data_IF_173754181329
#
_entry.id   IF_173754181329
#
_cell.length_a   1.000
_cell.length_b   1.000
_cell.length_c   1.000
_cell.angle_alpha   90.00
_cell.angle_beta   90.00
_cell.angle_gamma   90.00
#
_symmetry.space_group_name_H-M   'P 1'
#
loop_
_entity.id
_entity.type
_entity.pdbx_description
1 polymer ?
#
# COMPACT_ATOMS: atom_id res chain seq x y z
N UNK A 1 12.88 -8.41 2.29
CA UNK A 1 14.43 -7.63 2.10
C UNK A 1 14.28 -6.65 2.86
N UNK A 2 15.30 -6.81 4.61
CA UNK A 2 15.09 -5.60 5.47
C UNK A 2 15.96 -4.36 5.26
N UNK A 3 15.68 -3.31 5.85
CA UNK A 3 16.56 -1.98 5.96
C UNK A 3 17.98 -2.39 5.83
N UNK A 4 18.59 -3.48 6.96
CA UNK A 4 19.72 -3.85 7.31
C UNK A 4 20.14 -4.22 5.51
N UNK A 5 19.81 -5.49 5.38
CA UNK A 5 20.36 -6.09 4.14
C UNK A 5 20.47 -4.77 2.61
N UNK A 6 19.94 -3.92 2.80
CA UNK A 6 20.08 -2.56 1.47
C UNK A 6 21.60 -2.13 2.33
N UNK A 7 21.71 -1.65 3.33
CA UNK A 7 22.95 -0.82 4.18
C UNK A 7 23.83 -2.14 4.00
N UNK A 8 24.20 -3.27 3.77
CA UNK A 8 25.33 -4.39 3.76
C UNK A 8 25.06 -3.98 2.00
N UNK A 9 24.38 -4.42 1.20
CA UNK A 9 24.86 -4.31 -0.35
C UNK A 9 25.48 -2.97 -0.55
N UNK A 10 24.75 -1.48 0.10
CA UNK A 10 25.53 -0.60 0.00
C UNK A 10 26.95 -0.32 0.46
N UNK A 11 27.10 -1.01 1.87
CA UNK A 11 28.44 -1.30 2.02
C UNK A 11 29.50 -1.89 0.88
N UNK A 12 28.67 -3.19 0.35
CA UNK A 12 29.35 -3.73 -0.35
C UNK A 12 29.38 -3.26 -1.98
N UNK A 13 28.87 -2.93 -2.30
CA UNK A 13 29.10 -2.18 -3.52
C UNK A 13 29.96 -0.78 -3.21
N UNK A 14 30.74 -0.17 -2.03
CA UNK A 14 31.46 1.00 -2.03
C UNK A 14 33.01 0.27 -1.56
N UNK A 15 32.98 -0.91 -1.53
CA UNK A 15 34.12 -1.78 -1.51
C UNK A 15 34.79 -1.64 -3.05
N UNK A 16 35.87 -1.10 -2.85
CA UNK A 16 37.19 -1.14 -4.05
C UNK A 16 37.57 -2.42 -4.43
N UNK A 17 37.24 -3.29 -3.57
CA UNK A 17 37.83 -4.65 -3.68
C UNK A 17 36.89 -5.49 -4.31
N UNK A 18 35.64 -4.87 -5.06
CA UNK A 18 34.48 -5.38 -5.59
C UNK A 18 34.78 -5.82 -6.98
N UNK A 19 35.27 -7.14 -7.62
CA UNK A 19 34.98 -7.49 -9.06
C UNK A 19 33.83 -8.02 -9.52
N UNK A 20 33.52 -7.43 -10.64
CA UNK A 20 32.30 -7.27 -11.67
C UNK A 20 31.48 -8.27 -11.84
N UNK A 21 32.16 -9.82 -11.75
CA UNK A 21 31.06 -11.05 -11.45
C UNK A 21 30.60 -10.84 -10.02
N UNK A 22 30.81 -10.61 -8.89
CA UNK A 22 29.97 -9.96 -7.60
C UNK A 22 29.51 -9.36 -8.09
N UNK A 23 28.54 -8.18 -9.15
CA UNK A 23 27.51 -7.23 -9.43
C UNK A 23 27.17 -8.01 -10.00
N UNK A 24 27.68 -8.79 -11.17
CA UNK A 24 26.27 -9.42 -11.44
C UNK A 24 25.56 -10.50 -11.14
N UNK A 25 26.43 -11.01 -10.09
CA UNK A 25 25.44 -11.82 -8.94
C UNK A 25 24.11 -11.19 -8.33
N UNK A 26 24.61 -10.26 -7.38
CA UNK A 26 23.96 -9.25 -6.79
C UNK A 26 22.85 -8.70 -7.58
N UNK A 27 23.13 -7.96 -8.68
CA UNK A 27 22.33 -7.92 -9.74
C UNK A 27 20.80 -8.71 -9.83
N UNK A 28 21.50 -9.90 -10.53
CA UNK A 28 20.82 -10.63 -10.54
C UNK A 28 19.64 -11.13 -9.26
N UNK A 29 20.37 -11.30 -8.20
CA UNK A 29 19.67 -11.30 -7.02
C UNK A 29 18.26 -10.62 -6.58
N UNK A 30 18.95 -9.09 -6.52
CA UNK A 30 17.91 -8.13 -6.51
C UNK A 30 16.81 -7.93 -7.54
N UNK A 31 17.24 -8.56 -8.84
CA UNK A 31 16.05 -8.41 -10.23
C UNK A 31 15.16 -9.75 -9.99
N UNK A 32 15.62 -10.93 -9.45
CA UNK A 32 15.09 -12.16 -8.53
C UNK A 32 13.82 -11.67 -7.56
N UNK A 33 14.63 -11.05 -6.47
CA UNK A 33 13.68 -10.56 -5.75
C UNK A 33 12.55 -9.70 -5.75
N UNK A 34 13.03 -8.43 -7.19
CA UNK A 34 12.16 -7.63 -7.05
C UNK A 34 10.77 -8.36 -8.06
N UNK A 35 11.16 -9.13 -8.77
CA UNK A 35 10.05 -9.72 -9.36
C UNK A 35 8.88 -11.11 -8.28
N UNK A 36 9.83 -11.42 -7.25
CA UNK A 36 9.37 -12.26 -6.21
C UNK A 36 7.95 -10.81 -5.28
N UNK A 37 8.81 -9.90 -5.41
CA UNK A 37 8.09 -8.73 -4.66
C UNK A 37 6.62 -8.65 -5.57
N UNK A 38 7.09 -8.05 -6.76
CA UNK A 38 5.69 -7.49 -7.55
C UNK A 38 4.91 -9.07 -7.54
N UNK A 39 5.52 -10.22 -7.59
CA UNK A 39 4.27 -10.94 -7.99
C UNK A 39 3.25 -11.20 -6.65
N UNK A 40 3.98 -11.03 -5.63
CA UNK A 40 3.43 -10.85 -3.99
C UNK A 40 2.66 -9.66 -4.38
N UNK A 41 2.94 -8.96 -4.67
CA UNK A 41 2.16 -7.61 -4.69
C UNK A 41 0.78 -7.64 -5.35
N UNK A 42 0.96 -8.30 -6.85
CA UNK A 42 0.39 -8.42 -7.47
C UNK A 42 -1.05 -9.31 -6.98
N UNK A 43 -0.91 -10.50 -6.40
CA UNK A 43 -1.63 -11.36 -5.81
C UNK A 43 -2.03 -10.59 -4.88
N UNK A 44 -1.83 -9.81 -3.89
CA UNK A 44 -2.54 -8.82 -2.79
C UNK A 44 -3.02 -7.88 -3.43
N UNK A 45 -2.71 -7.21 -4.75
CA UNK A 45 -3.83 -6.24 -4.96
C UNK A 45 -4.98 -7.13 -5.84
N UNK A 46 -5.08 -8.03 -6.23
CA UNK A 46 -6.02 -9.05 -6.63
C UNK A 46 -6.94 -9.80 -5.52
N UNK A 47 -6.24 -9.79 -4.61
CA UNK A 47 -6.93 -10.39 -3.36
C UNK A 47 -8.13 -9.12 -2.90
N UNK A 48 -7.48 -7.62 -2.17
CA UNK A 48 -7.83 -7.27 -1.96
C UNK A 48 -8.94 -6.06 -2.88
N UNK A 49 -8.76 -6.06 -4.49
CA UNK A 49 -9.93 -5.99 -5.16
C UNK A 49 -11.34 -6.54 -5.08
N UNK A 50 -10.58 -8.30 -5.18
CA UNK A 50 -12.24 -9.29 -5.04
C UNK A 50 -13.09 -9.07 -3.47
N UNK A 51 -12.31 -8.53 -1.90
CA UNK A 51 -12.78 -8.37 -0.91
C UNK A 51 -13.46 -6.44 -0.99
N UNK A 52 -13.18 -5.49 -1.90
CA UNK A 52 -13.85 -4.07 -1.96
C UNK A 52 -15.08 -4.96 -3.22
N UNK A 53 -14.97 -5.65 -3.84
CA UNK A 53 -16.01 -6.16 -4.63
C UNK A 53 -17.29 -7.00 -4.04
N UNK A 54 -16.96 -7.70 -3.07
CA UNK A 54 -18.07 -8.39 -1.94
C UNK A 54 -18.34 -7.47 -1.49
N UNK A 55 -17.52 -6.56 -0.70
CA UNK A 55 -17.73 -5.30 0.10
C UNK A 55 -18.94 -4.41 -0.66
N UNK A 56 -18.93 -4.13 -1.69
CA UNK A 56 -19.99 -3.16 -2.36
C UNK A 56 -20.74 -4.46 -2.99
N UNK A 57 -20.74 -5.38 -3.17
CA UNK A 57 -21.81 -6.30 -3.78
C UNK A 57 -22.79 -6.67 -2.09
N UNK A 58 -22.24 -6.78 -1.09
CA UNK A 58 -22.85 -6.76 -0.35
C UNK A 58 -23.82 -5.61 -0.34
N UNK A 59 -23.28 -4.57 0.16
CA UNK A 59 -23.48 -3.09 0.63
C UNK A 59 -24.60 -2.96 -0.74
N UNK A 60 -25.23 -3.35 -2.28
CA UNK A 60 -25.96 -3.29 -3.18
C UNK A 60 -26.74 -4.08 -2.96
N UNK A 61 -26.85 -5.75 -2.22
CA UNK A 61 -27.80 -6.21 -1.84
C UNK A 61 -28.50 -6.11 -0.68
N UNK A 62 -27.93 -5.44 0.42
CA UNK A 62 -28.79 -4.77 1.12
C UNK A 62 -29.55 -3.70 0.88
N UNK A 63 -29.41 -3.10 0.09
CA UNK A 63 -30.27 -1.37 -0.33
C UNK A 63 -31.34 -2.38 -1.76
N UNK A 64 -30.65 -3.58 -2.37
CA UNK A 64 -31.79 -4.58 -2.61
C UNK A 64 -33.07 -4.85 -2.13
N UNK A 65 -32.80 -5.23 -0.95
CA UNK A 65 -33.28 -6.13 0.01
C UNK A 65 -33.40 -7.31 -0.21
N UNK A 66 -32.21 -7.92 -0.75
CA UNK A 66 -31.63 -9.59 -0.88
C UNK A 66 -31.78 -10.12 0.59
N UNK A 67 -32.59 -11.08 0.18
CA UNK A 67 -32.59 -12.17 1.70
C UNK A 67 -31.18 -12.28 2.26
N UNK A 68 -30.23 -12.64 1.98
CA UNK A 68 -28.76 -12.54 2.70
C UNK A 68 -27.71 -11.53 1.83
N UNK A 69 -27.92 -10.49 2.34
CA UNK A 69 -26.71 -9.36 1.97
C UNK A 69 -25.22 -9.81 2.10
N UNK A 70 -25.25 -10.77 3.43
CA UNK A 70 -23.70 -11.34 3.84
C UNK A 70 -23.38 -11.74 2.78
N UNK A 71 -23.73 -12.86 2.17
CA UNK A 71 -23.77 -13.81 1.29
C UNK A 71 -22.15 -13.84 0.62
N UNK A 72 -22.15 -12.88 -0.26
CA UNK A 72 -20.73 -12.13 -0.95
C UNK A 72 -19.98 -12.19 -0.18
N UNK A 73 -19.89 -11.03 0.92
CA UNK A 73 -18.29 -11.05 1.93
C UNK A 73 -18.13 -12.57 2.34
N UNK A 74 -19.07 -13.36 3.24
CA UNK A 74 -18.73 -14.18 3.58
C UNK A 74 -18.07 -15.27 2.54
N UNK A 75 -18.45 -15.57 1.56
CA UNK A 75 -17.96 -16.47 0.73
C UNK A 75 -16.40 -16.10 0.50
N UNK A 76 -16.03 -14.85 0.02
CA UNK A 76 -15.02 -14.44 -0.06
C UNK A 76 -13.79 -14.80 0.93
N UNK A 77 -14.31 -13.98 2.62
CA UNK A 77 -13.78 -14.38 3.32
C UNK A 77 -13.69 -16.18 3.42
N UNK A 78 -14.43 -16.99 3.52
CA UNK A 78 -14.36 -18.22 3.86
C UNK A 78 -13.65 -18.96 2.64
N UNK A 79 -13.45 -18.43 1.57
CA UNK A 79 -12.42 -18.88 0.12
C UNK A 79 -10.54 -19.23 0.93
N UNK A 80 -10.63 -17.78 1.58
CA UNK A 80 -9.26 -17.65 2.38
C UNK A 80 -8.76 -17.94 3.55
N UNK A 81 -10.36 -18.88 4.32
CA UNK A 81 -10.39 -19.06 5.89
C UNK A 81 -9.54 -18.32 6.47
N UNK A 82 -10.46 -17.04 6.14
CA UNK A 82 -10.35 -15.31 6.85
C UNK A 82 -11.63 -15.17 7.52
N UNK A 83 -12.45 -16.12 8.14
CA UNK A 83 -13.38 -16.44 8.65
C UNK A 83 -13.59 -16.34 10.19
N UNK A 84 -13.91 -15.95 10.71
CA UNK A 84 -13.57 -15.60 12.19
C UNK A 84 -13.92 -16.88 13.21
N UNK A 85 -13.45 -17.60 13.48
CA UNK A 85 -13.70 -18.87 14.27
C UNK A 85 -14.65 -18.94 15.32
N UNK A 86 -14.27 -17.99 16.47
CA UNK A 86 -14.88 -18.30 17.87
C UNK A 86 -15.20 -16.75 18.27
N UNK A 87 -15.40 -16.83 19.56
CA UNK A 87 -16.00 -15.82 20.43
C UNK A 87 -14.93 -14.87 21.22
N UNK A 88 -13.44 -15.51 21.27
CA UNK A 88 -12.34 -14.57 21.91
C UNK A 88 -11.75 -14.07 20.26
N UNK A 89 -11.74 -14.64 19.23
CA UNK A 89 -11.39 -13.94 18.12
C UNK A 89 -12.59 -12.87 17.58
N UNK A 90 -13.38 -13.01 17.68
CA UNK A 90 -14.33 -11.73 16.99
C UNK A 90 -14.38 -10.66 17.86
N UNK A 91 -13.98 -11.06 19.46
CA UNK A 91 -14.25 -9.32 19.87
C UNK A 91 -12.91 -8.80 19.93
N UNK A 92 -11.68 -9.54 19.76
CA UNK A 92 -10.67 -9.20 19.29
C UNK A 92 -10.68 -8.51 17.42
N UNK A 93 -10.91 -9.05 16.95
CA UNK A 93 -11.19 -8.42 15.46
C UNK A 93 -11.81 -7.19 15.82
N UNK A 94 -13.19 -6.96 16.29
CA UNK A 94 -13.61 -5.79 16.16
C UNK A 94 -12.92 -4.48 17.34
N UNK A 95 -12.15 -5.28 18.42
CA UNK A 95 -11.51 -4.04 18.99
C UNK A 95 -10.16 -3.71 18.03
N UNK A 96 -9.71 -4.45 17.35
CA UNK A 96 -8.73 -3.82 16.36
C UNK A 96 -9.36 -3.04 15.29
N UNK A 97 -10.13 -3.45 14.48
CA UNK A 97 -11.29 -2.72 13.51
C UNK A 97 -11.36 -1.57 14.53
N UNK A 98 -12.01 -1.38 15.49
CA UNK A 98 -12.69 0.17 16.29
C UNK A 98 -11.03 1.15 16.52
N UNK A 99 -9.98 0.68 17.04
CA UNK A 99 -8.69 1.07 17.52
C UNK A 99 -8.24 1.61 15.87
N UNK A 100 -8.09 0.67 14.81
CA UNK A 100 -7.78 1.12 13.27
C UNK A 100 -8.41 2.00 12.83
N UNK A 101 -9.92 2.30 13.50
CA UNK A 101 -10.66 3.10 12.44
C UNK A 101 -10.43 4.75 13.45
N UNK A 102 -10.20 4.62 14.60
CA UNK A 102 -9.33 5.81 15.55
C UNK A 102 -8.19 6.19 15.03
N UNK A 103 -7.42 5.50 15.15
CA UNK A 103 -5.74 6.07 14.69
C UNK A 103 -5.75 6.36 13.39
N UNK A 104 -6.60 5.78 11.91
CA UNK A 104 -6.90 6.61 11.19
C UNK A 104 -7.67 7.86 10.87
N UNK A 105 -8.77 7.88 11.97
CA UNK A 105 -9.44 9.41 12.19
C UNK A 105 -8.34 10.40 12.70
N UNK A 106 -7.39 10.21 13.73
CA UNK A 106 -6.29 10.71 14.14
C UNK A 106 -5.48 11.16 12.74
N UNK A 107 -4.98 10.53 12.36
CA UNK A 107 -4.03 10.81 11.48
C UNK A 107 -4.78 11.69 10.00
N UNK A 108 -6.04 11.68 10.01
CA UNK A 108 -6.57 12.87 9.30
C UNK A 108 -6.99 14.01 9.33
N UNK A 109 -7.24 14.44 10.90
CA UNK A 109 -6.85 15.29 11.72
C UNK A 109 -5.41 16.05 11.38
N UNK A 110 -4.83 15.01 12.04
CA UNK A 110 -3.43 15.99 11.90
C UNK A 110 -2.12 16.39 10.74
N UNK A 111 -3.13 16.11 9.64
CA UNK A 111 -2.63 16.78 8.25
C UNK A 111 -2.56 18.18 8.50
N UNK A 112 -1.59 19.69 8.87
CA UNK A 112 -2.31 20.40 8.61
C UNK A 112 -2.76 20.89 6.90
N UNK A 113 -4.12 21.54 7.06
CA UNK A 113 -4.88 21.92 5.68
C UNK A 113 -3.52 23.07 5.46
N UNK A 114 -2.92 22.84 4.09
CA UNK A 114 -1.48 23.76 3.36
C UNK A 114 -2.54 24.72 3.59
N UNK A 115 -2.08 26.28 3.66
CA UNK A 115 -2.92 27.30 3.54
C UNK A 115 -3.17 27.29 2.10
N UNK A 116 -4.06 27.65 1.59
CA UNK A 116 -4.33 27.72 0.25
C UNK A 116 -4.31 29.11 0.07
N UNK A 117 -3.19 29.44 -0.47
CA UNK A 117 -2.65 30.59 -1.23
C UNK A 117 -1.83 32.11 -0.58
N UNK A 118 -0.99 31.67 -0.17
CA UNK A 118 -0.12 33.33 -0.46
C UNK A 118 0.15 33.58 -1.98
N UNK A 119 -0.53 34.27 -2.43
CA UNK A 119 -0.68 34.88 -3.31
C UNK A 119 0.77 35.73 -3.73
N UNK A 120 1.74 34.81 -4.50
CA UNK A 120 3.05 35.02 -4.79
C UNK A 120 2.72 36.45 -5.48
N UNK A 121 3.24 37.39 -5.49
CA UNK A 121 2.96 38.36 -6.54
C UNK A 121 4.38 37.41 -7.34
N UNK A 122 3.90 37.70 -8.95
CA UNK A 122 4.65 37.26 -9.57
C UNK A 122 5.42 38.58 -10.17
N UNK A 123 6.86 38.40 -10.06
CA UNK A 123 8.08 38.55 -10.19
C UNK A 123 7.92 38.83 -11.86
N UNK A 124 7.54 39.89 -12.25
CA UNK A 124 7.73 40.10 -14.32
C UNK A 124 9.43 40.46 -14.43
N UNK A 125 10.08 38.88 -14.27
CA UNK A 125 11.27 39.08 -14.49
C UNK A 125 11.73 39.24 -16.31
N UNK A 126 12.55 40.35 -16.78
CA UNK A 126 12.76 40.66 -17.91
C UNK A 126 12.64 39.29 -19.07
N UNK A 127 11.96 39.45 -20.20
CA UNK A 127 12.20 39.07 -21.54
C UNK A 127 14.07 39.98 -21.99
N UNK A 128 15.16 38.70 -22.11
CA UNK A 128 15.85 39.39 -23.26
C UNK A 128 15.60 39.19 -24.76
N UNK A 129 15.77 40.08 -25.87
CA UNK A 129 15.88 39.32 -26.95
C UNK A 129 17.17 40.01 -27.28
N UNK A 130 17.75 38.94 -28.05
CA UNK A 130 19.09 38.70 -28.59
C UNK A 130 18.57 39.59 -30.12
N UNK A 131 19.83 40.49 -30.44
CA UNK A 131 20.10 41.18 -31.41
C UNK A 131 21.06 40.30 -32.29
N UNK A 132 20.58 40.52 -33.95
CA UNK A 132 21.04 39.89 -35.31
C UNK A 132 22.33 40.02 -35.16
#
# INVERSE_FOLDING_TARGET
>A
MTRSEFDDIRAFLADEATHAGDLLRIARTLIDDLEHARMREAVLRTHYLRLLTAARATVAADIAGAPDPMAFLKHELSERGQMPEDGEAVQRILADARTAALLLACLEESVPQRPRGLRLRRCVGMTRTLPH
#
